data_IF_474913437198
#
_entry.id   IF_474913437198
#
_cell.length_a   1.000
_cell.length_b   1.000
_cell.length_c   1.000
_cell.angle_alpha   90.00
_cell.angle_beta   90.00
_cell.angle_gamma   90.00
#
_symmetry.space_group_name_H-M   'P 1'
#
loop_
_entity.id
_entity.type
_entity.pdbx_description
1 polymer ?
#
# COMPACT_ATOMS: atom_id res chain seq x y z
N UNK A 1 8.26 -5.04 -9.14
CA UNK A 1 9.43 -6.29 -8.51
C UNK A 1 9.25 -6.62 -6.98
N UNK A 2 9.49 -7.19 -6.62
CA UNK A 2 9.13 -7.52 -5.27
C UNK A 2 9.70 -6.35 -4.28
N UNK A 3 8.88 -5.94 -3.53
CA UNK A 3 9.46 -4.99 -2.27
C UNK A 3 9.15 -5.69 -1.28
N UNK A 4 8.50 -6.37 -0.34
CA UNK A 4 8.02 -6.85 0.56
C UNK A 4 8.47 -8.99 0.26
N UNK A 5 9.71 -9.32 0.16
CA UNK A 5 9.98 -10.55 0.64
C UNK A 5 8.93 -11.35 1.69
N UNK A 6 9.02 -11.18 2.39
CA UNK A 6 8.12 -11.67 3.56
C UNK A 6 6.78 -11.78 3.62
N UNK A 7 6.09 -10.97 3.28
CA UNK A 7 4.94 -10.72 2.32
C UNK A 7 4.31 -11.10 0.92
N UNK A 8 5.59 -11.25 -0.02
CA UNK A 8 5.10 -11.61 -1.11
C UNK A 8 4.57 -10.06 -1.75
N UNK A 9 4.71 -9.03 -1.16
CA UNK A 9 4.25 -7.41 -1.82
C UNK A 9 4.94 -7.05 -2.83
N UNK A 10 4.65 -7.16 -3.78
CA UNK A 10 5.16 -6.06 -5.36
C UNK A 10 5.01 -4.62 -5.43
N UNK A 11 5.77 -3.96 -6.22
CA UNK A 11 4.98 -2.57 -6.33
C UNK A 11 3.92 -2.26 -7.16
N UNK A 12 3.57 -3.08 -7.89
CA UNK A 12 1.91 -2.91 -8.49
C UNK A 12 1.44 -3.06 -7.26
N UNK A 13 1.31 -4.09 -6.01
CA UNK A 13 -0.11 -4.26 -5.48
C UNK A 13 0.30 -2.91 -4.19
N UNK A 14 1.39 -2.17 -3.88
CA UNK A 14 1.15 -0.85 -3.23
C UNK A 14 0.75 0.29 -3.83
N UNK A 15 1.16 0.00 -5.39
CA UNK A 15 0.33 1.47 -5.80
C UNK A 15 -1.04 1.13 -6.00
N UNK A 16 -1.79 -0.18 -6.48
CA UNK A 16 -2.91 -0.64 -6.47
C UNK A 16 -3.15 -0.07 -5.24
N UNK A 17 -3.10 -0.67 -3.69
CA UNK A 17 -3.51 0.10 -3.02
C UNK A 17 -3.82 1.50 -2.80
N UNK A 18 -3.01 2.21 -3.00
CA UNK A 18 -2.89 3.57 -2.76
C UNK A 18 -3.90 4.58 -3.75
N UNK A 19 -4.17 3.56 -4.53
CA UNK A 19 -5.14 3.56 -5.61
C UNK A 19 -6.88 3.32 -4.95
N UNK A 20 -6.62 2.68 -3.92
CA UNK A 20 -7.75 2.20 -3.43
C UNK A 20 -8.14 2.93 -1.85
N UNK A 21 -6.75 3.78 -1.87
CA UNK A 21 -7.02 5.06 -0.63
C UNK A 21 -6.27 4.83 0.54
N UNK A 22 -5.36 3.73 0.32
CA UNK A 22 -4.46 3.39 1.01
C UNK A 22 -3.57 5.15 1.20
N UNK A 23 -3.28 5.80 2.27
CA UNK A 23 -2.17 7.41 2.45
C UNK A 23 -1.34 7.36 3.25
N UNK A 24 -1.55 6.57 3.64
CA UNK A 24 0.12 6.01 4.77
C UNK A 24 0.53 4.81 5.10
N UNK A 25 1.93 4.59 5.39
CA UNK A 25 2.62 3.36 5.63
C UNK A 25 1.62 2.40 6.34
N UNK A 26 0.67 3.01 7.36
CA UNK A 26 0.03 1.97 8.77
C UNK A 26 -1.15 1.28 7.92
N UNK A 27 -1.73 2.14 6.69
CA UNK A 27 -2.70 1.37 5.68
C UNK A 27 -2.12 0.48 5.15
N UNK A 28 -0.98 0.39 4.03
CA UNK A 28 0.09 -0.44 3.55
C UNK A 28 -0.07 -1.50 4.49
N UNK A 29 1.07 -1.31 5.85
CA UNK A 29 0.89 -2.67 6.74
C UNK A 29 -0.37 -3.49 7.02
N UNK A 30 -1.74 -2.69 7.37
CA UNK A 30 -2.28 -3.24 7.81
C UNK A 30 -3.21 -4.33 6.41
N UNK A 31 -3.21 -3.48 4.96
CA UNK A 31 -3.24 -4.23 3.81
C UNK A 31 -2.32 -5.34 3.31
N UNK A 32 -1.25 -4.97 3.33
CA UNK A 32 -0.29 -5.60 2.92
C UNK A 32 0.59 -6.54 3.73
N UNK A 33 0.09 -5.63 4.98
CA UNK A 33 1.44 -6.79 5.73
C UNK A 33 2.70 -6.43 5.58
N UNK A 34 3.17 -5.43 5.10
CA UNK A 34 4.34 -4.68 4.56
C UNK A 34 5.13 -3.85 5.93
N UNK A 35 6.27 -4.43 6.46
CA UNK A 35 6.81 -4.15 7.27
C UNK A 35 6.78 -4.86 8.60
N UNK A 36 5.24 -5.88 8.50
CA UNK A 36 5.16 -6.47 9.90
C UNK A 36 6.01 -7.53 10.46
N UNK A 37 7.28 -8.08 9.57
CA UNK A 37 8.02 -8.92 10.05
C UNK A 37 9.70 -8.55 10.26
N UNK A 38 10.34 -8.55 8.73
CA UNK A 38 11.88 -8.21 9.26
C UNK A 38 12.10 -6.17 8.85
N UNK A 39 11.03 -5.74 8.57
CA UNK A 39 11.28 -4.34 8.28
C UNK A 39 11.49 -3.75 7.11
N UNK A 40 12.36 -4.33 6.57
CA UNK A 40 13.34 -4.24 5.52
C UNK A 40 13.09 -3.48 4.44
N UNK A 41 11.57 -3.66 4.11
CA UNK A 41 10.99 -2.79 2.89
C UNK A 41 10.50 -1.45 3.37
N UNK A 42 10.71 -1.17 4.25
CA UNK A 42 10.02 -0.13 4.88
C UNK A 42 10.69 1.42 4.17
N UNK A 43 11.50 1.73 3.91
CA UNK A 43 11.83 2.47 3.13
C UNK A 43 11.82 2.60 1.55
N UNK A 44 11.75 1.37 0.85
CA UNK A 44 11.59 1.27 -0.65
C UNK A 44 9.95 1.47 -0.55
N UNK A 45 9.25 0.65 0.68
CA UNK A 45 7.67 0.46 0.25
C UNK A 45 7.07 2.09 0.36
N UNK A 46 7.69 2.70 1.06
CA UNK A 46 7.34 4.58 1.63
C UNK A 46 7.82 5.56 0.29
N UNK A 47 8.95 5.22 -0.04
CA UNK A 47 9.43 6.08 -1.30
C UNK A 47 7.94 5.45 -2.81
N UNK A 48 7.84 4.17 -3.02
CA UNK A 48 6.93 4.23 -3.63
C UNK A 48 5.22 4.44 -3.18
N UNK A 49 4.74 4.89 -2.22
CA UNK A 49 3.85 5.06 -1.55
C UNK A 49 3.63 6.65 -1.56
N UNK A 50 5.04 7.23 -1.49
CA UNK A 50 4.74 8.66 -1.73
C UNK A 50 4.90 9.32 -3.30
N UNK A 51 5.62 8.29 -3.88
CA UNK A 51 5.63 8.97 -5.25
C UNK A 51 3.86 8.44 -6.24
N UNK A 52 3.32 7.66 -5.59
CA UNK A 52 2.11 7.08 -6.08
C UNK A 52 0.97 8.42 -5.63
N UNK A 53 1.54 8.57 -4.58
CA UNK A 53 0.28 9.75 -3.78
C UNK A 53 0.63 11.24 -4.76
N UNK A 54 2.02 11.49 -5.31
CA UNK A 54 2.22 12.18 -5.65
C UNK A 54 1.27 12.51 -7.57
N UNK A 55 1.43 11.00 -7.93
CA UNK A 55 1.25 10.54 -9.57
C UNK A 55 -0.49 10.45 -9.26
N UNK A 56 -1.46 10.49 -8.30
CA UNK A 56 -2.50 10.44 -7.82
C UNK A 56 -3.68 11.33 -8.39
N UNK A 57 -3.98 12.01 -8.74
CA UNK A 57 -5.17 13.11 -9.36
C UNK A 57 -5.43 13.41 -8.51
N UNK A 58 -5.90 14.56 -7.69
CA UNK A 58 -6.51 15.01 -6.75
C UNK A 58 -8.22 14.77 -6.58
N UNK A 59 -9.01 14.72 -7.96
CA UNK A 59 -10.80 14.52 -7.96
C UNK A 59 -10.75 13.41 -7.38
N UNK A 60 -10.08 12.16 -7.15
CA UNK A 60 -9.77 10.61 -6.86
C UNK A 60 -10.24 10.77 -5.45
N UNK A 61 -9.91 11.71 -4.58
CA UNK A 61 -9.68 11.56 -2.90
C UNK A 61 -10.95 12.11 -2.61
N UNK A 62 -11.64 12.38 -3.55
CA UNK A 62 -13.26 12.58 -3.22
C UNK A 62 -14.07 11.53 -3.06
N UNK A 63 -14.44 10.52 -3.43
CA UNK A 63 -14.88 9.11 -3.56
C UNK A 63 -14.54 7.53 -3.26
N UNK A 64 -13.30 8.05 -2.37
CA UNK A 64 -12.51 6.85 -1.60
C UNK A 64 -12.85 6.84 -0.18
N UNK A 65 -13.95 5.59 0.13
CA UNK A 65 -13.95 5.54 1.68
C UNK A 65 -12.00 4.64 1.85
N UNK A 66 -12.21 5.98 3.16
CA UNK A 66 -10.76 5.16 3.71
C UNK A 66 -10.64 4.28 4.99
N UNK A 67 -11.71 3.48 4.07
CA UNK A 67 -12.05 2.00 5.07
C UNK A 67 -11.96 1.10 4.25
N UNK A 68 -11.92 1.33 2.89
CA UNK A 68 -12.20 -0.35 1.92
C UNK A 68 -10.60 -0.93 1.78
N UNK A 69 -9.83 -1.54 3.05
CA UNK A 69 -9.39 -2.29 3.11
C UNK A 69 -9.64 -3.45 3.05
N UNK A 70 -10.21 -4.27 2.16
CA UNK A 70 -10.77 -5.52 1.60
C UNK A 70 -10.10 -6.46 2.14
N UNK A 71 -9.54 -6.88 3.56
CA UNK A 71 -9.31 -7.83 4.36
C UNK A 71 -10.28 -9.49 4.13
N UNK A 72 -10.25 -9.46 2.86
CA UNK A 72 -10.35 -11.09 2.05
C UNK A 72 -8.96 -11.72 1.81
N UNK A 73 -8.45 -12.10 2.95
CA UNK A 73 -7.49 -13.10 2.93
C UNK A 73 -8.41 -14.26 2.76
N UNK A 74 -8.68 -14.75 1.81
CA UNK A 74 -8.85 -16.60 1.74
C UNK A 74 -7.58 -16.98 2.55
N UNK A 75 -8.20 -18.09 2.89
CA UNK A 75 -7.71 -19.13 3.96
C UNK A 75 -6.38 -20.22 3.70
#
# INVERSE_FOLDING_TARGET
MYVCICRGVTEKTIREAVFQGADRMRDLKECLGVTEQCGICACHAKQILDQTLLERPQSMKNFLPASACMCETPA
#
